data_IF_931385634174
#
_entry.id   IF_931385634174
#
_cell.length_a   1.000
_cell.length_b   1.000
_cell.length_c   1.000
_cell.angle_alpha   90.00
_cell.angle_beta   90.00
_cell.angle_gamma   90.00
#
_symmetry.space_group_name_H-M   'P 1'
#
loop_
_entity.id
_entity.type
_entity.pdbx_description
1 polymer ?
#
# COMPACT_ATOMS: atom_id res chain seq x y z
N UNK A 1 28.74 -12.02 16.32
CA UNK A 1 27.68 -11.66 16.06
C UNK A 1 28.47 -10.94 14.38
N UNK A 2 27.96 -11.40 13.46
CA UNK A 2 27.92 -10.15 12.14
C UNK A 2 27.41 -9.11 12.61
N UNK A 3 27.68 -8.35 12.19
CA UNK A 3 27.44 -6.58 12.46
C UNK A 3 27.23 -6.55 10.92
N UNK A 4 25.63 -5.90 10.59
CA UNK A 4 25.19 -5.34 9.18
C UNK A 4 25.75 -4.03 9.01
N UNK A 5 26.67 -3.28 10.02
CA UNK A 5 26.95 -2.02 9.78
C UNK A 5 28.61 -1.56 10.47
N UNK A 6 29.18 -1.02 9.66
CA UNK A 6 30.91 -0.77 9.87
C UNK A 6 31.20 -1.16 11.37
N UNK A 7 32.41 -1.95 11.61
CA UNK A 7 32.77 -1.93 13.27
C UNK A 7 33.32 -1.04 14.06
N UNK A 8 33.50 0.33 13.55
CA UNK A 8 34.04 1.25 13.61
C UNK A 8 33.17 2.64 13.79
N UNK A 9 32.53 2.29 13.49
CA UNK A 9 30.99 3.25 13.15
C UNK A 9 30.69 4.19 14.80
N UNK A 10 31.19 5.42 15.22
CA UNK A 10 30.91 6.30 15.97
C UNK A 10 29.96 6.76 15.87
N UNK A 11 29.37 7.70 17.17
CA UNK A 11 28.83 8.83 17.28
C UNK A 11 29.83 10.02 17.77
N UNK A 12 29.84 11.03 16.62
CA UNK A 12 31.22 11.97 16.99
C UNK A 12 30.82 12.90 17.91
N UNK A 13 31.55 13.27 18.54
CA UNK A 13 31.72 13.81 19.89
C UNK A 13 30.15 15.23 20.32
N UNK A 14 30.02 15.56 19.09
CA UNK A 14 29.14 17.14 19.40
C UNK A 14 27.69 16.54 18.05
N UNK A 15 27.25 14.97 18.36
CA UNK A 15 26.17 14.46 18.13
C UNK A 15 25.19 14.73 19.62
N UNK A 16 24.03 15.22 18.71
CA UNK A 16 22.84 15.21 19.93
C UNK A 16 22.32 14.07 19.99
N UNK A 17 22.46 12.99 21.45
CA UNK A 17 22.30 11.83 21.85
C UNK A 17 21.05 11.78 22.29
N UNK A 18 20.03 11.03 21.62
CA UNK A 18 18.93 11.18 22.56
C UNK A 18 18.48 10.47 24.25
N UNK A 19 17.56 10.32 24.79
CA UNK A 19 17.28 10.38 25.96
C UNK A 19 17.98 8.48 25.91
N UNK A 20 18.31 8.27 26.83
CA UNK A 20 18.44 6.58 27.33
C UNK A 20 17.64 5.71 27.13
N UNK A 21 17.49 4.56 26.19
CA UNK A 21 16.29 3.63 25.98
C UNK A 21 17.18 1.87 26.05
N UNK A 22 15.83 1.14 26.30
CA UNK A 22 16.82 -0.14 25.83
C UNK A 22 15.97 -0.54 24.80
N UNK A 23 16.68 -1.51 24.36
CA UNK A 23 16.66 -2.10 23.26
C UNK A 23 15.07 -2.31 23.24
N UNK A 24 14.24 -2.72 22.35
CA UNK A 24 12.75 -3.37 22.59
C UNK A 24 12.81 -4.61 21.28
N UNK A 25 11.63 -5.46 22.05
CA UNK A 25 11.31 -6.90 20.89
C UNK A 25 12.49 -7.54 21.65
N UNK A 26 12.07 -8.94 20.76
CA UNK A 26 12.67 -10.42 21.18
C UNK A 26 14.23 -10.47 21.56
N UNK A 27 15.19 -9.09 21.23
CA UNK A 27 16.40 -9.46 21.42
C UNK A 27 16.18 -8.56 22.97
N UNK A 28 15.78 -7.74 23.22
CA UNK A 28 15.41 -7.38 24.74
C UNK A 28 15.74 -7.94 25.81
N UNK A 29 15.01 -9.40 25.86
CA UNK A 29 15.50 -10.56 26.97
C UNK A 29 17.14 -10.95 27.16
N UNK A 30 17.65 -10.63 25.87
CA UNK A 30 19.42 -10.89 26.01
C UNK A 30 20.14 -9.82 26.55
N UNK A 31 19.51 -8.67 26.48
CA UNK A 31 20.74 -7.32 27.03
C UNK A 31 19.74 -6.40 27.75
N UNK A 32 20.09 -6.03 29.02
CA UNK A 32 19.80 -5.24 30.21
C UNK A 32 20.27 -3.46 29.82
N UNK A 33 21.37 -3.62 28.67
CA UNK A 33 21.87 -2.64 28.98
C UNK A 33 21.53 -1.25 28.04
N UNK A 34 21.26 -0.23 28.63
CA UNK A 34 20.79 1.02 28.07
C UNK A 34 21.67 1.85 27.38
N UNK A 35 21.17 2.14 26.08
CA UNK A 35 21.59 2.41 25.18
C UNK A 35 21.22 4.42 24.46
N UNK A 36 22.00 4.90 23.62
CA UNK A 36 21.35 6.27 23.72
C UNK A 36 21.34 6.33 21.84
N UNK A 37 19.87 6.71 21.54
CA UNK A 37 19.39 7.09 20.37
C UNK A 37 20.22 7.99 19.39
N UNK A 38 21.40 7.56 18.28
CA UNK A 38 21.73 8.52 17.45
C UNK A 38 20.86 8.69 16.27
N UNK A 39 20.85 9.49 15.29
CA UNK A 39 20.33 9.48 14.15
C UNK A 39 21.51 10.35 12.97
N UNK A 40 22.29 9.05 12.58
CA UNK A 40 23.00 9.85 11.61
C UNK A 40 22.44 10.13 9.51
N UNK A 41 22.40 11.57 9.86
CA UNK A 41 22.29 11.39 8.57
C UNK A 41 23.09 11.72 7.30
N UNK A 42 23.01 10.66 6.16
CA UNK A 42 23.98 10.40 5.25
C UNK A 42 24.42 11.71 4.39
N UNK A 43 25.69 11.88 4.30
CA UNK A 43 26.37 13.15 3.74
C UNK A 43 25.85 12.95 2.22
N UNK A 44 25.54 11.93 1.75
CA UNK A 44 25.25 11.60 0.32
C UNK A 44 23.67 11.91 -0.34
N UNK A 45 22.47 12.17 1.22
CA UNK A 45 21.40 12.63 1.06
C UNK A 45 20.88 11.22 1.25
N UNK A 46 21.09 10.27 1.63
CA UNK A 46 20.13 9.13 1.73
C UNK A 46 19.46 8.83 2.74
N UNK A 47 18.55 7.91 3.11
CA UNK A 47 17.36 7.73 4.27
C UNK A 47 18.61 7.89 5.45
N UNK A 48 18.23 8.84 6.48
CA UNK A 48 18.49 9.10 7.67
C UNK A 48 18.35 7.50 8.87
N UNK A 49 19.18 6.90 9.14
CA UNK A 49 19.25 5.89 9.68
C UNK A 49 19.67 6.15 11.45
N UNK A 50 19.19 5.29 12.21
CA UNK A 50 18.87 5.29 13.49
C UNK A 50 19.67 4.53 14.51
N UNK A 51 20.92 4.51 14.90
CA UNK A 51 21.94 3.82 15.49
C UNK A 51 21.44 3.63 17.53
N UNK A 52 21.92 2.56 18.18
CA UNK A 52 21.86 2.77 19.52
C UNK A 52 23.16 2.79 19.87
N UNK A 53 23.85 4.12 19.98
CA UNK A 53 25.31 3.63 21.18
C UNK A 53 25.22 3.47 22.17
N UNK A 54 26.55 2.78 22.75
CA UNK A 54 26.98 2.64 24.05
C UNK A 54 27.45 4.15 24.48
N UNK A 55 27.78 3.83 26.11
CA UNK A 55 28.27 5.19 26.65
C UNK A 55 29.48 5.77 26.13
N UNK A 56 30.27 5.30 25.64
CA UNK A 56 31.49 5.55 24.46
C UNK A 56 31.04 5.64 23.57
N UNK A 57 29.84 5.84 22.66
CA UNK A 57 29.74 6.60 21.52
C UNK A 57 29.39 5.53 20.19
N UNK A 58 30.29 4.35 20.67
CA UNK A 58 29.99 3.16 19.95
C UNK A 58 28.30 2.88 19.20
N UNK A 59 28.30 2.59 18.05
CA UNK A 59 27.05 2.16 17.86
C UNK A 59 27.13 0.47 17.82
N UNK A 60 25.81 0.10 18.59
CA UNK A 60 26.16 -0.97 18.62
C UNK A 60 24.60 -1.78 18.32
N UNK A 61 23.94 -1.13 17.85
CA UNK A 61 22.67 -1.96 17.22
C UNK A 61 22.09 -0.92 16.33
N UNK A 62 21.93 -1.14 14.92
CA UNK A 62 21.00 -0.47 13.81
C UNK A 62 19.40 -0.66 14.32
N UNK A 63 18.74 0.68 14.53
CA UNK A 63 16.79 0.42 14.61
C UNK A 63 17.17 0.64 13.17
N UNK A 64 16.58 -0.48 12.31
CA UNK A 64 15.68 -0.63 11.15
C UNK A 64 14.42 -0.79 11.25
N UNK A 65 13.55 1.01 10.65
CA UNK A 65 12.55 0.68 10.08
C UNK A 65 11.15 -0.19 10.45
N UNK A 66 9.97 -0.18 10.29
CA UNK A 66 9.24 -1.34 10.28
C UNK A 66 8.98 -0.69 8.67
N UNK A 67 9.16 0.87 8.23
CA UNK A 67 8.68 0.84 6.98
C UNK A 67 9.88 1.27 6.47
N UNK A 68 9.84 0.59 5.50
CA UNK A 68 10.95 1.11 4.35
C UNK A 68 12.28 0.26 4.60
N UNK A 69 12.00 -0.76 5.92
CA UNK A 69 13.04 -1.14 6.17
C UNK A 69 13.68 -2.11 5.44
N UNK A 70 15.59 -2.26 5.58
CA UNK A 70 16.38 -3.01 4.88
C UNK A 70 15.89 -4.64 5.27
N UNK A 71 16.16 -5.10 6.38
CA UNK A 71 16.50 -5.96 6.77
C UNK A 71 15.62 -7.11 7.54
N UNK A 72 15.04 -7.71 6.31
CA UNK A 72 13.69 -8.90 6.23
C UNK A 72 14.32 -10.00 7.77
N UNK A 73 15.86 -10.18 8.18
CA UNK A 73 16.27 -11.25 8.70
C UNK A 73 16.66 -10.74 10.18
N UNK A 74 16.44 -11.35 11.36
CA UNK A 74 17.10 -10.92 12.26
C UNK A 74 18.27 -11.82 12.81
N UNK A 75 19.05 -11.58 13.30
CA UNK A 75 20.26 -12.16 13.74
C UNK A 75 20.20 -13.80 14.08
N UNK A 76 18.74 -14.19 14.77
CA UNK A 76 18.54 -15.01 16.02
C UNK A 76 17.24 -16.12 14.33
N UNK A 77 17.42 -15.66 13.01
CA UNK A 77 17.09 -16.13 12.02
C UNK A 77 15.82 -16.34 12.12
N UNK A 78 15.05 -15.25 12.98
CA UNK A 78 13.71 -15.21 12.37
C UNK A 78 13.14 -13.83 11.60
N UNK A 79 12.17 -14.05 10.62
CA UNK A 79 11.78 -12.98 9.68
C UNK A 79 10.76 -12.11 10.11
N UNK A 80 10.98 -11.01 9.88
CA UNK A 80 10.52 -9.99 10.37
C UNK A 80 9.72 -9.28 8.79
N UNK A 81 8.50 -8.72 8.67
CA UNK A 81 7.57 -8.57 8.00
C UNK A 81 7.88 -6.50 7.80
N UNK A 82 8.48 -6.46 6.69
CA UNK A 82 8.86 -4.94 6.48
C UNK A 82 7.54 -4.48 5.68
N UNK A 83 7.11 -3.02 5.37
CA UNK A 83 6.39 -2.51 4.84
C UNK A 83 6.99 -1.29 4.25
N UNK A 84 6.59 -1.59 2.42
CA UNK A 84 7.32 0.00 1.86
C UNK A 84 6.20 1.09 1.74
N UNK A 85 6.67 2.07 1.78
CA UNK A 85 5.92 3.16 1.73
C UNK A 85 6.23 4.14 0.43
N UNK A 86 6.06 3.24 -0.71
CA UNK A 86 6.50 3.83 -1.94
C UNK A 86 6.20 5.10 -2.31
N UNK A 87 5.30 5.36 -2.22
CA UNK A 87 4.60 7.28 -2.30
C UNK A 87 5.32 7.66 -1.19
N UNK A 88 5.55 7.72 -0.38
CA UNK A 88 6.65 8.76 0.92
C UNK A 88 7.88 8.77 0.40
N UNK A 89 8.48 7.24 -0.08
CA UNK A 89 10.07 7.42 -0.31
C UNK A 89 10.09 8.48 -1.82
N UNK A 90 9.06 8.57 -2.84
CA UNK A 90 9.02 9.01 -3.86
C UNK A 90 8.97 10.76 -3.80
N UNK A 91 8.43 10.86 -2.61
CA UNK A 91 7.91 12.72 -2.52
C UNK A 91 9.35 12.69 -1.72
N UNK A 92 9.97 12.11 -0.91
CA UNK A 92 11.35 12.39 -0.06
C UNK A 92 12.15 12.72 -1.44
N UNK A 93 12.50 12.23 -2.26
CA UNK A 93 13.52 12.33 -3.23
C UNK A 93 13.12 13.83 -3.85
N UNK A 94 12.12 13.81 -4.16
CA UNK A 94 12.01 15.40 -4.93
C UNK A 94 12.36 16.29 -4.34
N UNK A 95 11.70 15.95 -2.72
CA UNK A 95 11.89 17.25 -1.81
C UNK A 95 13.66 17.38 -1.51
N UNK A 96 14.20 16.16 -1.27
CA UNK A 96 15.73 15.71 -1.24
C UNK A 96 16.34 16.71 -2.57
N UNK A 97 15.73 16.34 -4.11
CA UNK A 97 16.59 16.52 -5.06
C UNK A 97 16.40 18.54 -5.51
N UNK A 98 14.74 19.18 -4.99
CA UNK A 98 14.72 19.98 -5.00
C UNK A 98 15.64 20.86 -4.18
N UNK A 99 15.79 20.36 -3.00
CA UNK A 99 16.55 21.31 -1.72
C UNK A 99 17.73 21.25 -1.77
N UNK A 100 18.70 20.10 -2.78
CA UNK A 100 20.03 19.89 -3.01
C UNK A 100 20.26 20.42 -4.51
N UNK A 101 19.45 20.93 -5.27
CA UNK A 101 19.66 21.49 -6.58
C UNK A 101 20.16 19.95 -7.48
N UNK A 102 19.79 19.31 -7.00
CA UNK A 102 20.08 17.75 -7.63
C UNK A 102 19.70 16.59 -8.23
N UNK A 103 18.10 17.70 -8.54
CA UNK A 103 16.82 17.02 -9.01
C UNK A 103 17.36 16.63 -11.00
N UNK A 104 17.61 15.05 -10.77
CA UNK A 104 17.70 14.94 -12.28
C UNK A 104 16.69 15.63 -13.87
N UNK A 105 16.87 16.72 -13.88
CA UNK A 105 15.60 17.71 -14.53
C UNK A 105 15.74 16.71 -16.18
N UNK A 106 16.61 16.32 -16.47
CA UNK A 106 16.29 15.52 -18.09
C UNK A 106 15.00 14.25 -17.66
N UNK A 107 14.64 13.65 -16.57
CA UNK A 107 14.56 12.90 -16.41
C UNK A 107 13.10 13.41 -16.37
N UNK A 108 12.79 14.66 -15.64
CA UNK A 108 11.84 15.50 -15.47
C UNK A 108 11.05 16.18 -17.09
N UNK A 109 12.17 16.54 -17.51
CA UNK A 109 11.48 16.95 -19.08
C UNK A 109 11.34 15.99 -19.68
N UNK A 110 11.94 14.87 -19.82
CA UNK A 110 11.07 13.54 -20.25
C UNK A 110 9.60 12.95 -20.36
N UNK A 111 9.02 13.29 -19.01
CA UNK A 111 7.86 13.04 -18.26
C UNK A 111 7.25 14.10 -18.99
N UNK A 112 7.51 15.14 -19.14
CA UNK A 112 6.57 16.37 -19.17
C UNK A 112 6.46 15.73 -20.78
N UNK A 113 7.92 15.86 -21.96
CA UNK A 113 7.49 15.80 -23.47
C UNK A 113 6.27 14.06 -23.17
N UNK A 114 6.36 13.28 -22.66
CA UNK A 114 5.74 11.33 -22.36
C UNK A 114 4.16 12.50 -22.45
N UNK A 115 3.75 13.34 -21.30
CA UNK A 115 2.64 13.60 -20.94
C UNK A 115 2.08 14.29 -22.06
N UNK A 116 2.91 15.44 -22.78
CA UNK A 116 2.59 16.40 -23.80
C UNK A 116 1.50 15.01 -25.04
N UNK A 117 2.61 14.17 -25.29
CA UNK A 117 2.63 13.60 -25.99
C UNK A 117 0.74 12.33 -26.05
N UNK A 118 1.00 12.25 -24.90
CA UNK A 118 -0.44 11.52 -24.52
C UNK A 118 -1.41 12.13 -24.64
N UNK A 119 -1.54 13.53 -24.20
CA UNK A 119 -2.64 14.06 -24.11
C UNK A 119 -3.27 14.70 -25.53
N UNK A 120 -1.51 15.17 -26.00
CA UNK A 120 -2.24 15.17 -27.77
C UNK A 120 -2.74 13.71 -28.26
N UNK A 121 -2.56 12.94 -27.92
CA UNK A 121 -3.19 11.64 -28.22
C UNK A 121 -5.07 10.86 -27.66
N UNK A 122 -5.29 12.03 -26.71
CA UNK A 122 -6.02 11.93 -26.42
C UNK A 122 -6.15 10.76 -25.22
N UNK A 123 -5.07 10.71 -24.35
CA UNK A 123 -4.50 9.60 -23.56
C UNK A 123 -4.75 10.42 -22.00
N UNK A 124 -5.09 9.91 -21.69
CA UNK A 124 -5.31 11.10 -19.94
C UNK A 124 -3.58 10.38 -19.45
N UNK A 125 -2.96 10.75 -19.32
CA UNK A 125 -1.46 11.04 -19.29
C UNK A 125 -1.54 10.72 -17.68
N UNK A 126 -2.39 11.41 -16.58
CA UNK A 126 -2.61 11.00 -15.09
C UNK A 126 -2.80 9.46 -15.06
N UNK A 127 -3.70 8.73 -15.79
CA UNK A 127 -3.92 7.56 -15.56
C UNK A 127 -3.24 6.84 -16.42
N UNK A 128 -2.47 6.73 -17.20
CA UNK A 128 -1.15 6.23 -17.85
C UNK A 128 0.10 6.08 -17.04
N UNK A 129 0.26 7.24 -16.28
CA UNK A 129 1.36 7.37 -15.15
C UNK A 129 0.77 6.29 -14.04
N UNK A 130 -0.29 6.47 -13.22
CA UNK A 130 -0.20 5.58 -12.63
C UNK A 130 -0.51 4.10 -12.72
N UNK A 131 -0.60 3.55 -14.19
CA UNK A 131 -0.97 2.62 -14.74
C UNK A 131 0.63 1.73 -14.92
N UNK A 132 1.62 2.80 -15.16
CA UNK A 132 2.84 1.90 -15.38
C UNK A 132 4.07 1.99 -13.53
N UNK A 133 3.51 2.80 -12.87
CA UNK A 133 3.64 2.76 -11.44
C UNK A 133 2.95 1.74 -11.00
N UNK A 134 1.97 0.69 -11.02
CA UNK A 134 1.77 -0.36 -10.38
C UNK A 134 2.21 -1.29 -10.55
N UNK A 135 2.49 -2.43 -10.07
CA UNK A 135 2.47 -3.57 -10.08
C UNK A 135 1.15 -4.30 -10.88
N UNK A 136 1.18 -5.49 -11.67
CA UNK A 136 0.15 -6.27 -12.14
C UNK A 136 -0.87 -6.56 -11.61
N UNK A 137 -0.40 -7.04 -10.51
CA UNK A 137 -1.66 -7.82 -9.40
C UNK A 137 -2.11 -6.44 -8.84
N UNK A 138 -1.60 -5.51 -8.46
CA UNK A 138 -2.72 -4.29 -8.08
C UNK A 138 -3.17 -3.58 -8.75
N UNK A 139 -3.16 -3.51 -10.26
CA UNK A 139 -3.31 -2.94 -11.49
C UNK A 139 -5.06 -3.72 -12.42
N UNK A 140 -4.82 -4.89 -12.10
CA UNK A 140 -5.53 -5.62 -12.54
C UNK A 140 -7.49 -5.48 -11.86
N UNK A 141 -7.07 -5.57 -10.44
CA UNK A 141 -8.10 -5.15 -9.74
C UNK A 141 -8.54 -4.08 -10.40
N UNK A 142 -8.02 -2.77 -10.93
CA UNK A 142 -8.54 -1.97 -11.18
C UNK A 142 -8.61 -1.47 -12.62
N UNK A 143 -8.49 -2.35 -13.38
CA UNK A 143 -8.93 -2.71 -14.79
C UNK A 143 -10.41 -3.60 -15.08
N UNK A 144 -10.47 -4.39 -14.36
CA UNK A 144 -11.63 -5.33 -14.24
C UNK A 144 -12.57 -4.24 -13.53
N UNK A 145 -12.21 -3.18 -12.50
CA UNK A 145 -13.40 -2.51 -12.09
C UNK A 145 -13.57 -1.40 -13.06
N UNK A 146 -12.35 -0.76 -13.96
CA UNK A 146 -13.01 -0.05 -15.09
C UNK A 146 -13.91 -0.62 -16.14
N UNK A 147 -13.91 -1.86 -16.35
CA UNK A 147 -14.47 -2.48 -17.36
C UNK A 147 -15.68 -3.22 -17.03
N UNK A 148 -16.18 -3.30 -15.80
CA UNK A 148 -17.89 -3.18 -14.71
C UNK A 148 -18.01 -1.38 -15.43
N UNK A 149 -17.60 -0.69 -15.34
CA UNK A 149 -18.45 0.18 -15.03
C UNK A 149 -18.53 0.52 -16.95
N UNK A 150 -17.48 0.61 -17.84
CA UNK A 150 -17.85 0.21 -18.80
C UNK A 150 -18.63 -0.07 -19.21
N UNK A 151 -19.09 -1.68 -18.91
CA UNK A 151 -20.26 -2.03 -19.51
C UNK A 151 -21.92 -1.59 -18.67
N UNK A 152 -21.40 -1.57 -17.50
CA UNK A 152 -22.59 -0.50 -17.12
C UNK A 152 -23.18 0.73 -17.43
N UNK A 153 -22.03 1.28 -17.96
CA UNK A 153 -22.51 2.91 -18.52
C UNK A 153 -23.16 2.72 -20.25
N UNK A 154 -22.23 1.36 -20.51
CA UNK A 154 -22.96 0.70 -22.02
C UNK A 154 -24.35 0.53 -22.08
N UNK A 155 -25.27 -0.40 -20.95
CA UNK A 155 -26.23 -0.91 -21.02
C UNK A 155 -26.94 0.35 -20.47
N UNK A 156 -26.07 1.29 -19.44
CA UNK A 156 -27.47 2.06 -19.04
C UNK A 156 -27.75 3.17 -20.41
N UNK A 157 -27.18 3.33 -20.84
CA UNK A 157 -27.31 4.15 -22.52
C UNK A 157 -28.21 3.50 -23.17
N UNK A 158 -27.92 2.10 -23.13
CA UNK A 158 -28.97 1.89 -24.33
C UNK A 158 -30.58 1.45 -23.54
N UNK A 159 -30.84 1.31 -22.31
CA UNK A 159 -31.86 1.04 -21.83
C UNK A 159 -32.14 2.11 -21.10
N UNK A 160 -31.83 2.56 -20.72
CA UNK A 160 -32.56 4.25 -19.75
C UNK A 160 -31.98 5.40 -20.49
N UNK A 161 -31.35 5.30 -21.14
CA UNK A 161 -31.03 6.97 -22.06
C UNK A 161 -31.46 7.06 -23.32
N UNK A 162 -32.36 6.40 -24.03
CA UNK A 162 -32.70 5.87 -25.71
C UNK A 162 -33.20 7.18 -25.90
N UNK A 163 -34.13 7.82 -24.80
CA UNK A 163 -35.06 8.90 -25.28
C UNK A 163 -34.54 10.19 -25.13
N UNK A 164 -32.87 10.19 -24.39
CA UNK A 164 -32.52 11.32 -23.69
C UNK A 164 -30.77 11.49 -24.34
N UNK A 165 -30.72 12.47 -25.19
CA UNK A 165 -29.63 12.59 -26.30
C UNK A 165 -28.49 13.36 -25.17
N UNK A 166 -28.25 13.12 -24.01
CA UNK A 166 -27.48 13.36 -23.09
C UNK A 166 -25.88 13.53 -23.88
N UNK A 167 -25.32 14.04 -22.99
CA UNK A 167 -23.70 14.62 -23.82
C UNK A 167 -23.12 13.60 -22.91
N UNK A 168 -21.68 13.38 -23.57
CA UNK A 168 -20.94 11.88 -22.65
C UNK A 168 -20.69 12.76 -20.69
N UNK A 169 -20.63 14.21 -21.02
CA UNK A 169 -20.19 14.69 -19.82
C UNK A 169 -21.62 14.82 -18.49
N UNK A 170 -22.35 14.93 -19.26
CA UNK A 170 -23.91 14.46 -18.15
C UNK A 170 -24.01 13.59 -17.62
N UNK A 171 -23.67 12.53 -19.03
CA UNK A 171 -23.89 10.77 -18.62
C UNK A 171 -23.31 10.25 -17.33
N UNK A 172 -21.58 10.70 -17.79
CA UNK A 172 -21.07 10.48 -16.75
C UNK A 172 -20.96 11.52 -15.04
N UNK A 173 -21.48 12.67 -15.28
CA UNK A 173 -22.15 13.30 -14.15
C UNK A 173 -23.50 12.23 -13.46
N UNK A 174 -23.87 11.85 -14.65
CA UNK A 174 -25.38 10.81 -13.70
C UNK A 174 -24.61 9.34 -13.10
N UNK A 175 -24.14 8.93 -14.21
CA UNK A 175 -23.23 8.06 -13.55
C UNK A 175 -22.40 7.93 -12.04
N UNK A 176 -22.06 8.84 -11.82
CA UNK A 176 -21.17 9.53 -10.63
C UNK A 176 -22.41 9.19 -9.39
N UNK A 177 -23.71 9.80 -9.82
CA UNK A 177 -24.66 9.36 -8.59
C UNK A 177 -25.40 8.00 -9.05
N UNK A 178 -24.72 7.27 -9.11
CA UNK A 178 -25.18 5.93 -9.41
C UNK A 178 -24.96 5.05 -8.03
N UNK A 179 -26.04 4.21 -7.58
CA UNK A 179 -26.17 3.34 -6.59
C UNK A 179 -24.42 2.33 -6.57
N UNK A 180 -24.23 2.44 -7.74
CA UNK A 180 -22.92 1.60 -8.45
C UNK A 180 -21.46 1.66 -7.68
N UNK A 181 -21.36 3.43 -7.87
CA UNK A 181 -20.71 4.11 -7.04
C UNK A 181 -20.79 4.28 -5.91
N UNK A 182 -21.97 4.33 -5.09
CA UNK A 182 -21.97 4.44 -3.75
C UNK A 182 -21.60 3.10 -3.27
N UNK A 183 -21.98 2.15 -3.74
CA UNK A 183 -21.08 0.71 -3.26
C UNK A 183 -20.11 0.48 -3.42
N UNK A 184 -19.29 1.10 -4.27
CA UNK A 184 -17.80 0.93 -4.80
C UNK A 184 -17.36 1.75 -3.62
N UNK A 185 -17.41 2.69 -3.42
CA UNK A 185 -17.21 3.80 -2.37
C UNK A 185 -17.38 3.42 -0.95
N UNK A 186 -18.56 2.37 -0.51
CA UNK A 186 -18.69 1.54 0.78
C UNK A 186 -17.83 0.63 0.90
N UNK A 187 -17.40 -0.41 -0.34
CA UNK A 187 -16.31 -1.26 -0.37
C UNK A 187 -15.09 -0.54 0.15
N UNK A 188 -14.67 0.45 -0.65
CA UNK A 188 -13.47 1.04 0.15
C UNK A 188 -13.37 0.63 1.46
N UNK A 189 -14.44 1.49 2.31
CA UNK A 189 -14.30 2.31 3.50
C UNK A 189 -14.08 0.76 4.41
N UNK A 190 -15.20 -0.05 3.66
CA UNK A 190 -15.46 -1.11 4.43
C UNK A 190 -14.19 -2.31 4.06
N UNK A 191 -13.35 -2.24 3.33
CA UNK A 191 -11.76 -2.78 3.42
C UNK A 191 -11.09 -2.40 4.62
N UNK A 192 -10.86 -1.00 4.34
CA UNK A 192 -10.06 -0.13 5.35
C UNK A 192 -10.36 -0.51 6.86
N UNK A 193 -11.80 -0.59 7.11
CA UNK A 193 -12.30 -0.73 8.54
C UNK A 193 -11.57 -2.43 8.94
N UNK A 194 -12.11 -3.73 7.65
CA UNK A 194 -11.72 -4.74 7.57
C UNK A 194 -10.54 -4.59 8.00
N UNK A 195 -9.64 -4.33 7.47
CA UNK A 195 -7.97 -4.20 7.64
C UNK A 195 -7.60 -3.80 8.77
N UNK A 196 -8.20 -2.89 9.28
CA UNK A 196 -8.22 -2.63 11.12
C UNK A 196 -8.56 -3.66 12.24
N UNK A 197 -8.95 -4.04 11.56
CA UNK A 197 -10.00 -5.67 12.26
C UNK A 197 -8.78 -6.55 12.39
N UNK A 198 -8.53 -6.91 11.15
CA UNK A 198 -7.16 -8.29 11.16
C UNK A 198 -5.89 -7.61 11.51
N UNK A 199 -6.01 -6.16 11.26
CA UNK A 199 -4.44 -6.08 12.35
C UNK A 199 -4.87 -5.88 13.76
N UNK A 200 -5.67 -5.54 14.13
CA UNK A 200 -5.96 -5.86 16.21
C UNK A 200 -5.59 -7.19 15.90
N UNK A 201 -6.71 -7.95 15.28
CA UNK A 201 -6.83 -9.46 15.66
C UNK A 201 -5.00 -10.04 15.42
N UNK A 202 -4.21 -9.55 14.91
CA UNK A 202 -3.28 -9.74 14.47
C UNK A 202 -1.92 -9.84 15.86
N UNK A 203 -2.33 -8.28 16.74
CA UNK A 203 -1.40 -7.88 17.33
C UNK A 203 -2.01 -8.23 18.92
N UNK A 204 -3.26 -9.42 19.08
CA UNK A 204 -2.97 -9.93 20.27
C UNK A 204 -2.71 -11.40 20.69
N UNK A 205 -1.80 -11.25 21.41
CA UNK A 205 -1.42 -13.01 21.40
C UNK A 205 -2.42 -14.21 21.70
N UNK A 206 -3.44 -13.32 22.14
CA UNK A 206 -4.66 -14.90 22.11
C UNK A 206 -5.26 -15.16 21.10
N UNK A 207 -5.31 -14.23 20.14
CA UNK A 207 -6.07 -14.62 18.66
C UNK A 207 -5.20 -15.11 17.89
N UNK A 208 -3.75 -15.04 17.99
CA UNK A 208 -2.87 -15.28 17.08
C UNK A 208 -2.38 -17.03 16.94
N UNK A 209 -2.93 -17.29 18.68
CA UNK A 209 -3.18 -18.88 18.27
C UNK A 209 -4.22 -19.42 17.88
N UNK A 210 -5.17 -18.74 18.02
CA UNK A 210 -6.73 -19.43 17.52
C UNK A 210 -6.53 -19.47 16.21
N UNK A 211 -5.60 -18.27 15.87
CA UNK A 211 -5.95 -18.58 14.01
C UNK A 211 -4.54 -19.01 13.49
N UNK A 212 -3.36 -19.52 14.38
CA UNK A 212 -2.83 -20.28 13.62
C UNK A 212 -3.43 -21.78 13.65
N UNK A 213 -4.31 -22.23 14.64
CA UNK A 213 -5.07 -23.30 14.55
C UNK A 213 -5.93 -23.24 13.59
N UNK A 214 -7.18 -22.23 12.95
CA UNK A 214 -8.07 -22.36 11.98
C UNK A 214 -6.60 -22.37 10.95
N UNK A 215 -5.53 -21.85 10.76
CA UNK A 215 -4.46 -21.99 9.26
C UNK A 215 -4.20 -23.32 9.29
N UNK A 216 -3.70 -23.79 10.14
CA UNK A 216 -3.60 -24.98 9.95
C UNK A 216 -4.35 -26.25 9.48
N UNK A 217 -5.42 -25.86 10.19
CA UNK A 217 -6.68 -26.72 9.93
C UNK A 217 -7.10 -26.66 8.56
N UNK A 218 -7.04 -25.31 8.29
CA UNK A 218 -7.86 -25.05 6.96
C UNK A 218 -6.58 -25.57 5.63
N UNK A 219 -5.54 -25.59 5.61
CA UNK A 219 -4.59 -25.86 5.09
C UNK A 219 -4.47 -27.25 4.98
N UNK A 220 -5.08 -28.36 5.83
CA UNK A 220 -5.18 -29.61 5.81
C UNK A 220 -6.50 -30.07 5.13
N UNK A 221 -7.49 -29.52 5.25
CA UNK A 221 -9.00 -29.96 4.64
C UNK A 221 -9.13 -29.40 3.98
N UNK A 222 -8.74 -28.16 3.02
CA UNK A 222 -8.89 -27.17 1.89
C UNK A 222 -7.22 -26.91 0.52
N UNK A 223 -7.92 -28.02 0.14
CA UNK A 223 -6.35 -28.37 -1.13
C UNK A 223 -6.28 -26.51 -1.69
N UNK A 224 -7.49 -25.57 -1.77
CA UNK A 224 -7.37 -24.18 -2.44
C UNK A 224 -7.31 -23.36 -1.73
N UNK A 225 -6.86 -23.98 0.29
CA UNK A 225 -6.52 -23.11 0.52
C UNK A 225 -4.88 -22.89 1.03
N UNK A 226 -4.16 -23.20 0.71
CA UNK A 226 -2.62 -23.72 0.79
C UNK A 226 -1.47 -24.19 -0.69
N UNK A 227 -0.88 -23.64 -0.93
CA UNK A 227 0.27 -23.91 -2.42
C UNK A 227 -0.27 -22.95 -3.30
N UNK A 228 -0.12 -24.10 -5.04
CA UNK A 228 -0.14 -22.90 -5.73
C UNK A 228 -1.53 -22.58 -6.38
N UNK A 229 -2.67 -23.16 -5.87
CA UNK A 229 -3.60 -22.53 -5.94
C UNK A 229 -4.51 -22.51 -5.29
N UNK A 230 -3.48 -21.78 -3.91
CA UNK A 230 -4.04 -20.72 -3.16
C UNK A 230 -4.92 -19.56 -3.69
N UNK A 231 -4.54 -18.88 -4.50
CA UNK A 231 -4.95 -17.57 -5.47
C UNK A 231 -6.39 -18.10 -5.98
N UNK A 232 -6.83 -19.12 -6.24
CA UNK A 232 -7.96 -19.60 -7.11
C UNK A 232 -9.44 -19.21 -6.16
N UNK A 233 -8.74 -19.62 -4.95
CA UNK A 233 -9.85 -19.45 -4.03
C UNK A 233 -10.45 -18.00 -3.60
N UNK A 234 -9.21 -16.96 -4.06
CA UNK A 234 -9.55 -15.89 -3.63
C UNK A 234 -10.42 -15.00 -4.80
N UNK A 235 -10.56 -15.65 -6.18
CA UNK A 235 -11.01 -15.68 -7.45
C UNK A 235 -12.29 -15.13 -7.21
N UNK A 236 -12.78 -16.23 -6.10
CA UNK A 236 -14.14 -16.22 -6.41
C UNK A 236 -14.91 -15.39 -5.22
N UNK A 237 -14.60 -14.91 -4.15
CA UNK A 237 -15.01 -13.50 -3.47
C UNK A 237 -15.15 -12.48 -4.13
N UNK A 238 -13.90 -12.61 -5.21
CA UNK A 238 -13.21 -11.51 -6.34
C UNK A 238 -14.55 -11.04 -7.27
N UNK A 239 -14.85 -12.32 -8.03
CA UNK A 239 -16.26 -12.68 -8.71
C UNK A 239 -17.40 -12.01 -8.35
N UNK A 240 -17.71 -12.35 -6.63
CA UNK A 240 -18.89 -12.23 -6.52
C UNK A 240 -18.66 -11.28 -6.45
N UNK A 241 -17.89 -9.87 -5.67
CA UNK A 241 -17.66 -8.90 -5.68
C UNK A 241 -18.16 -7.90 -6.97
N UNK A 242 -17.26 -8.27 -8.21
CA UNK A 242 -17.62 -7.86 -9.50
C UNK A 242 -19.09 -7.78 -9.87
N UNK A 243 -19.21 -9.39 -9.70
CA UNK A 243 -21.23 -9.27 -10.12
C UNK A 243 -21.75 -8.32 -9.50
N UNK A 244 -21.57 -8.27 -7.84
CA UNK A 244 -22.20 -7.53 -7.10
C UNK A 244 -22.69 -6.07 -7.52
N UNK A 245 -21.27 -5.73 -8.16
CA UNK A 245 -20.92 -4.26 -8.73
C UNK A 245 -21.76 -4.64 -9.84
N UNK A 246 -21.52 -5.05 -10.54
CA UNK A 246 -22.05 -5.17 -12.18
C UNK A 246 -23.67 -4.77 -11.81
N UNK A 247 -24.42 -5.68 -11.13
CA UNK A 247 -25.82 -5.87 -10.88
C UNK A 247 -26.14 -4.53 -9.95
N UNK A 248 -26.09 -4.00 -9.14
CA UNK A 248 -26.55 -3.00 -8.71
C UNK A 248 -25.70 -1.67 -9.37
N UNK A 249 -24.81 -1.40 -10.22
CA UNK A 249 -24.59 -0.82 -11.10
C UNK A 249 -25.70 -0.71 -12.09
N UNK A 250 -26.28 -1.32 -12.56
CA UNK A 250 -27.75 -1.66 -13.94
C UNK A 250 -29.05 -1.59 -13.25
N UNK A 251 -28.93 -1.29 -11.57
CA UNK A 251 -30.29 -0.69 -10.72
C UNK A 251 -31.02 -2.33 -10.37
N UNK A 252 -30.70 -3.42 -11.02
CA UNK A 252 -31.33 -4.65 -10.84
C UNK A 252 -31.38 -4.84 -9.40
N UNK A 253 -30.47 -4.64 -8.15
CA UNK A 253 -30.57 -5.32 -7.20
C UNK A 253 -30.59 -3.81 -5.92
N UNK A 254 -31.07 -2.70 -6.29
CA UNK A 254 -31.39 -1.59 -5.78
C UNK A 254 -31.29 -0.08 -6.09
N UNK A 255 -32.45 -0.49 -7.02
CA UNK A 255 -32.98 0.48 -7.89
C UNK A 255 -34.22 1.26 -6.67
N UNK A 256 -33.40 2.05 -5.95
CA UNK A 256 -34.17 2.75 -5.31
C UNK A 256 -35.82 3.26 -5.52
N UNK A 257 -36.90 3.02 -4.84
CA UNK A 257 -37.86 3.02 -5.38
C UNK A 257 -38.45 4.29 -5.57
N UNK A 258 -38.91 4.16 -6.85
CA UNK A 258 -39.47 5.80 -7.51
C UNK A 258 -40.26 6.40 -6.91
N UNK A 259 -39.87 7.40 -5.80
CA UNK A 259 -40.89 8.13 -5.07
C UNK A 259 -41.72 9.30 -6.24
N UNK A 260 -42.69 8.36 -6.08
CA UNK A 260 -43.96 9.29 -7.07
C UNK A 260 -44.23 10.49 -6.29
N UNK A 261 -43.80 11.60 -6.63
CA UNK A 261 -44.64 12.77 -6.20
C UNK A 261 -45.39 13.13 -7.25
#
# INVERSE_FOLDING_TARGET
MQRNFPADLRAPADAELGPPERIKGAQAARNPESYRAWQRIDPAGGPAQRYLVNAQGEAVYLVDPGINGTHHTRPDGSTVEKFDAPKATLMSYIIKGILSRKLPWALVLLGVMIAIVLEMSGIPSLAFAVGVYLPLSSSSPIFIGGMIRWLVDRWLRKQKFKDHDLSTDELVAEGDKSPGVLLASGYIAGGALAGIVIAFMAGVPRLVGIRRQVEEWSIAHNPFFGGANADLLALVPFAILCVMLYLVGRDLLLAGQKRKA
#
